data_IF_312967657414
#
_entry.id   IF_312967657414
#
_cell.length_a   1.000
_cell.length_b   1.000
_cell.length_c   1.000
_cell.angle_alpha   90.00
_cell.angle_beta   90.00
_cell.angle_gamma   90.00
#
_symmetry.space_group_name_H-M   'P 1'
#
loop_
_entity.id
_entity.type
_entity.pdbx_description
1 polymer ?
#
# COMPACT_ATOMS: atom_id res chain seq x y z
N UNK A 1 -13.06 -0.99 -20.08
CA UNK A 1 -13.93 -0.68 -19.14
C UNK A 1 -12.82 -0.65 -17.71
N UNK A 2 -13.61 0.41 -16.51
CA UNK A 2 -13.22 0.64 -15.34
C UNK A 2 -12.60 -0.82 -15.20
N UNK A 3 -14.00 -1.79 -14.77
CA UNK A 3 -13.72 -2.89 -14.24
C UNK A 3 -12.29 -3.98 -15.18
N UNK A 4 -12.24 -3.75 -16.39
CA UNK A 4 -11.29 -4.85 -17.05
C UNK A 4 -9.86 -4.25 -16.24
N UNK A 5 -9.86 -2.95 -16.10
CA UNK A 5 -8.57 -2.46 -16.22
C UNK A 5 -8.64 -2.77 -14.39
N UNK A 6 -9.18 -2.41 -13.35
CA UNK A 6 -8.97 -3.38 -12.25
C UNK A 6 -8.70 -4.93 -12.13
N UNK A 7 -9.22 -5.61 -12.87
CA UNK A 7 -8.51 -7.18 -12.97
C UNK A 7 -6.96 -7.28 -13.79
N UNK A 8 -6.85 -6.14 -14.80
CA UNK A 8 -5.34 -6.20 -15.39
C UNK A 8 -4.94 -5.87 -13.77
N UNK A 9 -4.93 -4.32 -13.04
CA UNK A 9 -4.27 -4.40 -12.05
C UNK A 9 -3.97 -5.58 -11.19
N UNK A 10 -4.85 -6.07 -10.66
CA UNK A 10 -5.26 -7.31 -9.81
C UNK A 10 -3.71 -8.09 -10.33
N UNK A 11 -4.15 -8.76 -11.63
CA UNK A 11 -3.02 -9.68 -12.44
C UNK A 11 -1.31 -8.69 -12.32
N UNK A 12 -1.21 -8.01 -12.52
CA UNK A 12 -0.05 -7.19 -12.66
C UNK A 12 0.63 -7.21 -11.17
N UNK A 13 -0.11 -6.88 -10.53
CA UNK A 13 0.39 -7.13 -8.71
C UNK A 13 0.49 -8.62 -8.65
N UNK A 14 -0.23 -9.35 -8.78
CA UNK A 14 0.01 -11.01 -8.66
C UNK A 14 1.05 -11.38 -9.12
N UNK A 15 1.19 -10.58 -10.81
CA UNK A 15 3.13 -11.43 -11.20
C UNK A 15 3.62 -10.49 -10.08
N UNK A 16 3.84 -9.46 -9.74
CA UNK A 16 4.89 -8.55 -9.10
C UNK A 16 5.26 -9.56 -7.48
N UNK A 17 4.27 -10.12 -7.12
CA UNK A 17 4.36 -10.82 -5.54
C UNK A 17 5.69 -11.76 -5.76
N UNK A 18 6.50 -12.46 -6.53
CA UNK A 18 7.55 -13.22 -6.84
C UNK A 18 8.32 -12.69 -7.70
N UNK A 19 8.64 -11.12 -7.79
CA UNK A 19 9.34 -10.95 -9.22
C UNK A 19 9.92 -9.61 -8.78
N UNK A 20 9.81 -9.12 -7.45
CA UNK A 20 9.92 -7.60 -7.21
C UNK A 20 11.70 -7.64 -6.80
N UNK A 21 12.46 -7.84 -7.41
CA UNK A 21 13.78 -8.95 -7.06
C UNK A 21 14.53 -7.87 -5.92
N UNK A 22 15.15 -8.45 -5.14
CA UNK A 22 16.19 -8.13 -4.05
C UNK A 22 17.56 -7.62 -4.66
N UNK A 23 18.60 -6.70 -4.29
CA UNK A 23 19.41 -6.23 -5.39
C UNK A 23 20.94 -6.75 -4.31
N UNK A 24 22.25 -6.73 -5.31
CA UNK A 24 23.15 -7.64 -3.97
C UNK A 24 23.98 -6.30 -4.87
N UNK A 25 24.90 -5.92 -4.18
CA UNK A 25 26.21 -4.91 -3.85
C UNK A 25 27.43 -5.74 -3.24
N UNK A 26 28.51 -5.47 -4.46
CA UNK A 26 29.51 -5.58 -3.91
C UNK A 26 30.10 -4.51 -3.41
N UNK A 27 31.04 -5.05 -2.06
CA UNK A 27 31.62 -4.05 -1.13
C UNK A 27 33.11 -4.04 -1.50
N UNK A 28 33.77 -2.91 -0.65
CA UNK A 28 35.50 -3.28 -0.61
C UNK A 28 35.66 -3.99 -0.07
N UNK A 29 35.48 -4.50 0.87
CA UNK A 29 35.95 -5.61 1.92
C UNK A 29 35.28 -7.37 2.02
N UNK A 30 35.50 -8.21 2.22
CA UNK A 30 35.28 -9.83 1.34
C UNK A 30 33.82 -10.16 2.09
N UNK A 31 32.74 -9.12 1.98
CA UNK A 31 31.73 -9.33 1.58
C UNK A 31 30.62 -8.85 0.78
N UNK A 32 29.70 -9.67 1.00
CA UNK A 32 28.16 -8.75 -0.20
C UNK A 32 27.98 -8.63 0.71
N UNK A 33 26.65 -7.33 -0.02
CA UNK A 33 25.65 -6.87 0.65
C UNK A 33 24.29 -7.29 0.16
N UNK A 34 23.46 -8.10 0.79
CA UNK A 34 21.81 -8.39 0.19
C UNK A 34 21.30 -7.24 0.33
N UNK A 35 20.65 -6.38 -0.41
CA UNK A 35 19.58 -5.47 -0.21
C UNK A 35 18.21 -6.37 -0.10
N UNK A 36 17.43 -6.92 0.51
CA UNK A 36 16.79 -7.66 0.62
C UNK A 36 15.18 -6.55 0.68
N UNK A 37 14.15 -7.15 0.27
CA UNK A 37 12.41 -6.48 0.52
C UNK A 37 11.69 -6.77 1.34
N UNK A 38 11.34 -6.29 2.23
CA UNK A 38 10.89 -6.88 3.63
C UNK A 38 9.82 -6.17 3.43
N UNK A 39 8.46 -6.87 3.67
CA UNK A 39 6.97 -5.82 3.94
C UNK A 39 7.64 -5.08 5.11
N UNK A 40 6.38 -4.01 5.18
CA UNK A 40 5.99 -3.01 5.78
C UNK A 40 5.83 -3.85 7.54
N UNK A 41 4.58 -4.50 7.63
CA UNK A 41 3.96 -4.93 8.39
C UNK A 41 2.38 -4.36 7.99
N UNK A 42 1.56 -3.48 9.07
CA UNK A 42 0.09 -3.09 8.40
C UNK A 42 0.45 -1.92 8.10
N UNK A 43 -0.31 -1.91 6.79
CA UNK A 43 -0.28 -0.80 6.73
C UNK A 43 -1.98 -0.21 6.54
N UNK A 44 -2.28 1.09 7.00
CA UNK A 44 -3.34 1.94 7.14
C UNK A 44 -3.64 2.51 5.44
N UNK A 45 -4.82 2.46 4.79
CA UNK A 45 -4.90 2.92 3.64
C UNK A 45 -6.15 3.88 3.45
N UNK A 46 -6.34 5.10 3.19
CA UNK A 46 -7.60 6.00 2.75
C UNK A 46 -7.42 5.99 1.50
N UNK A 47 -8.31 5.45 1.03
CA UNK A 47 -8.58 5.31 -0.51
C UNK A 47 -8.96 6.73 -1.48
N UNK A 48 -8.81 7.18 -2.48
CA UNK A 48 -9.06 8.27 -3.24
C UNK A 48 -10.74 8.49 -3.25
N UNK A 49 -11.33 9.54 -2.49
CA UNK A 49 -12.69 10.13 -2.83
C UNK A 49 -13.08 10.03 -4.41
N UNK A 50 -12.07 10.52 -5.33
CA UNK A 50 -12.21 10.80 -6.93
C UNK A 50 -12.44 9.40 -7.99
N UNK A 51 -11.86 8.32 -7.10
CA UNK A 51 -11.32 6.93 -7.73
C UNK A 51 -12.59 6.20 -7.28
N UNK A 52 -12.65 5.41 -8.00
CA UNK A 52 -13.83 4.15 -8.15
C UNK A 52 -13.46 2.89 -7.20
N UNK A 53 -13.44 1.84 -7.84
CA UNK A 53 -12.89 0.20 -7.51
C UNK A 53 -11.68 0.35 -7.99
N UNK A 54 -11.30 0.94 -8.80
CA UNK A 54 -10.09 1.02 -9.51
C UNK A 54 -8.83 2.18 -8.58
N UNK A 55 -9.06 2.53 -7.79
CA UNK A 55 -8.54 3.77 -7.09
C UNK A 55 -8.23 2.86 -5.54
N UNK A 56 -9.16 2.40 -5.05
CA UNK A 56 -9.61 1.41 -4.01
C UNK A 56 -8.04 -0.04 -3.97
N UNK A 57 -8.45 -0.87 -5.65
CA UNK A 57 -7.21 -1.87 -6.03
C UNK A 57 -6.13 -1.43 -6.16
N UNK A 58 -5.86 -0.51 -6.51
CA UNK A 58 -4.45 0.53 -6.68
C UNK A 58 -3.38 0.48 -5.91
N UNK A 59 -3.86 0.89 -4.42
CA UNK A 59 -3.47 0.67 -3.32
C UNK A 59 -3.26 -0.55 -2.09
N UNK A 60 -4.59 -1.32 -2.36
CA UNK A 60 -4.68 -2.33 -1.60
C UNK A 60 -4.11 -3.40 -2.26
N UNK A 61 -4.05 -4.27 -3.55
CA UNK A 61 -3.36 -4.72 -4.23
C UNK A 61 -2.02 -5.12 -4.14
N UNK A 62 -1.14 -3.89 -4.45
CA UNK A 62 0.22 -3.49 -3.96
C UNK A 62 0.49 -3.44 -2.47
N UNK A 63 0.12 -3.09 -1.75
CA UNK A 63 0.60 -3.84 -0.52
C UNK A 63 0.23 -5.25 -0.01
N UNK A 64 -0.51 -5.63 -0.26
CA UNK A 64 -0.91 -7.50 -0.15
C UNK A 64 -0.20 -8.00 -0.83
N UNK A 65 0.62 -7.82 -2.02
CA UNK A 65 1.26 -8.20 -3.02
C UNK A 65 3.01 -8.34 -2.27
N UNK A 66 3.14 -7.46 -1.75
CA UNK A 66 4.30 -7.17 -0.58
C UNK A 66 4.49 -7.70 0.57
N UNK A 67 3.16 -8.87 0.99
CA UNK A 67 3.26 -9.01 2.19
C UNK A 67 2.73 -8.65 3.24
N UNK A 68 2.04 -7.26 3.11
CA UNK A 68 1.11 -6.30 3.95
C UNK A 68 0.08 -7.07 4.46
N UNK A 69 -0.12 -6.82 5.89
CA UNK A 69 -1.72 -6.73 6.15
C UNK A 69 -2.52 -5.23 5.45
N UNK A 70 -3.30 -5.34 5.70
CA UNK A 70 -4.22 -3.79 5.07
C UNK A 70 -5.64 -2.97 6.12
N UNK A 71 -5.41 -2.02 6.65
CA UNK A 71 -6.46 -1.57 7.38
C UNK A 71 -6.61 -0.31 6.04
N UNK A 72 -8.14 -1.12 5.53
CA UNK A 72 -8.50 0.30 3.94
C UNK A 72 -9.75 0.91 4.84
N UNK A 73 -9.95 1.94 4.39
CA UNK A 73 -11.15 2.66 3.60
C UNK A 73 -11.56 3.30 3.10
N UNK A 74 -12.54 2.88 2.04
CA UNK A 74 -12.75 3.07 1.01
C UNK A 74 -13.48 4.36 0.75
N UNK A 75 -13.44 4.84 -0.65
CA UNK A 75 -14.11 6.25 -0.79
C UNK A 75 -15.75 6.21 0.18
N UNK A 76 -16.09 6.99 0.27
CA UNK A 76 -17.73 6.92 1.22
C UNK A 76 -18.55 7.13 0.04
N UNK A 77 -18.20 7.97 -1.04
CA UNK A 77 -18.83 7.95 -2.39
C UNK A 77 -19.12 6.61 -3.24
N UNK A 78 -17.90 5.96 -3.13
CA UNK A 78 -18.10 4.32 -3.90
C UNK A 78 -17.72 3.43 -2.68
N UNK A 79 -17.94 3.61 -1.51
CA UNK A 79 -18.45 2.33 -0.56
C UNK A 79 -18.72 1.20 -0.92
N UNK A 80 -19.46 0.95 -1.35
CA UNK A 80 -20.63 -0.20 -1.94
C UNK A 80 -19.72 -1.11 -2.60
N UNK A 81 -19.01 -0.72 -3.61
CA UNK A 81 -18.01 -1.59 -4.84
C UNK A 81 -17.06 -1.97 -3.73
N UNK A 82 -16.58 -1.26 -2.57
CA UNK A 82 -15.68 -1.72 -1.93
C UNK A 82 -16.27 -3.21 -0.95
N UNK A 83 -17.58 -2.79 -0.44
CA UNK A 83 -18.26 -3.95 -0.01
C UNK A 83 -18.37 -5.21 -0.62
N UNK A 84 -18.72 -4.69 -1.98
CA UNK A 84 -19.14 -6.13 -2.84
C UNK A 84 -17.54 -6.80 -2.79
N UNK A 85 -16.72 -5.72 -3.03
CA UNK A 85 -15.49 -6.87 -2.98
C UNK A 85 -14.74 -7.90 -2.46
N UNK A 86 -15.56 -7.65 -0.92
CA UNK A 86 -15.63 -9.00 0.27
C UNK A 86 -15.73 -10.04 -0.11
N UNK A 87 -16.93 -10.26 -0.93
CA UNK A 87 -17.40 -11.69 -1.36
C UNK A 87 -15.92 -12.13 -2.50
N UNK A 88 -15.11 -10.97 -3.24
CA UNK A 88 -14.19 -11.47 -4.15
C UNK A 88 -12.88 -12.03 -3.27
N UNK A 89 -12.95 -11.53 -1.90
CA UNK A 89 -11.54 -11.26 -1.11
C UNK A 89 -12.19 -13.12 -0.73
N UNK A 90 -13.63 -13.33 0.10
CA UNK A 90 -13.89 -14.50 0.57
C UNK A 90 -13.80 -15.01 -0.31
N UNK A 91 -14.08 -15.73 -1.36
CA UNK A 91 -14.41 -16.88 -2.33
C UNK A 91 -12.72 -16.46 -3.20
N UNK A 92 -12.09 -16.12 -2.91
CA UNK A 92 -10.44 -16.72 -3.34
C UNK A 92 -9.44 -16.45 -2.08
N UNK A 93 -9.64 -17.47 -1.04
CA UNK A 93 -9.38 -18.01 0.37
C UNK A 93 -8.30 -17.06 1.00
N UNK A 94 -8.46 -15.70 0.99
CA UNK A 94 -7.74 -14.64 1.52
C UNK A 94 -7.48 -14.72 3.01
N UNK A 95 -6.58 -15.06 3.21
CA UNK A 95 -6.34 -15.12 5.02
C UNK A 95 -6.85 -14.46 5.34
N UNK A 96 -7.60 -14.65 6.68
CA UNK A 96 -8.50 -13.54 7.97
C UNK A 96 -7.47 -12.43 8.48
N UNK A 97 -7.92 -11.75 8.23
CA UNK A 97 -7.00 -10.30 8.64
C UNK A 97 -5.91 -9.92 7.58
N UNK A 98 -5.48 -10.12 6.58
CA UNK A 98 -4.78 -9.73 5.00
C UNK A 98 -5.79 -8.09 5.16
N UNK A 99 -6.84 -8.39 4.59
CA UNK A 99 -7.46 -7.11 4.22
C UNK A 99 -8.60 -7.17 5.00
N UNK A 100 -8.80 -5.62 5.30
CA UNK A 100 -9.56 -5.16 6.62
C UNK A 100 -9.96 -4.53 6.18
N UNK A 101 -11.49 -4.47 5.68
CA UNK A 101 -12.15 -3.02 5.20
C UNK A 101 -13.10 -2.25 6.26
N UNK A 102 -12.96 -1.35 6.13
CA UNK A 102 -13.75 0.18 7.42
C UNK A 102 -14.48 1.21 6.77
N UNK A 103 -15.68 0.72 6.51
CA UNK A 103 -16.35 1.98 5.84
C UNK A 103 -16.67 2.76 6.69
N UNK A 104 -16.48 4.48 6.41
CA UNK A 104 -17.39 5.42 7.53
C UNK A 104 -16.92 6.54 7.25
N UNK A 105 -16.85 7.59 7.60
CA UNK A 105 -16.13 9.20 7.56
C UNK A 105 -14.60 8.78 7.32
N UNK A 106 -14.05 9.50 6.28
CA UNK A 106 -12.64 9.34 5.84
C UNK A 106 -11.68 9.95 7.21
N UNK A 107 -12.15 11.24 7.03
CA UNK A 107 -11.46 12.61 7.95
C UNK A 107 -10.97 11.66 9.20
N UNK A 108 -12.57 11.35 9.94
CA UNK A 108 -12.42 10.70 11.41
C UNK A 108 -11.62 9.57 11.48
N UNK A 109 -11.89 8.37 10.30
CA UNK A 109 -10.90 6.84 10.44
C UNK A 109 -9.05 7.53 9.98
N UNK A 110 -8.94 8.45 9.43
CA UNK A 110 -7.68 9.11 9.17
C UNK A 110 -7.18 9.15 9.79
N UNK A 111 -7.94 9.99 11.34
CA UNK A 111 -6.90 10.84 12.06
C UNK A 111 -7.04 9.28 12.93
N UNK A 112 -7.76 8.31 12.91
CA UNK A 112 -7.32 7.13 14.08
C UNK A 112 -6.32 6.40 14.08
N UNK A 113 -6.55 5.59 12.60
CA UNK A 113 -5.40 5.05 11.85
C UNK A 113 -3.83 5.91 11.85
N UNK A 114 -3.49 7.42 11.66
CA UNK A 114 -2.39 7.92 11.61
C UNK A 114 -2.13 7.72 13.31
N UNK A 115 -2.78 8.10 14.10
CA UNK A 115 -2.56 7.98 15.48
C UNK A 115 -2.00 6.66 16.15
N UNK A 116 -2.72 5.26 15.37
CA UNK A 116 -2.46 3.85 15.73
C UNK A 116 -0.88 3.77 15.92
N UNK A 117 -0.45 3.06 16.53
CA UNK A 117 0.90 2.72 17.27
C UNK A 117 1.36 1.03 16.46
N UNK A 118 0.32 0.64 16.60
CA UNK A 118 0.96 -0.41 15.54
C UNK A 118 0.12 -0.60 14.27
N UNK A 119 0.86 0.45 13.51
CA UNK A 119 0.13 0.56 12.30
C UNK A 119 1.59 1.00 11.85
N UNK A 120 1.95 0.27 10.73
CA UNK A 120 3.67 0.76 10.82
C UNK A 120 4.02 1.51 9.19
N UNK A 121 2.80 1.55 8.17
CA UNK A 121 2.61 2.53 7.01
C UNK A 121 1.38 2.96 6.49
N UNK A 122 0.98 4.36 6.81
CA UNK A 122 -0.29 5.59 6.39
C UNK A 122 -0.19 5.96 4.72
N UNK A 123 -0.54 5.46 4.26
CA UNK A 123 -1.53 5.96 2.63
C UNK A 123 -2.38 6.58 2.88
N UNK A 124 -2.70 8.01 2.48
CA UNK A 124 -3.36 8.62 2.40
C UNK A 124 -3.58 9.70 1.36
N UNK A 125 -4.91 8.96 0.49
CA UNK A 125 -5.33 9.80 -0.90
C UNK A 125 -6.44 10.62 -0.68
N UNK A 126 -5.95 11.95 -0.11
CA UNK A 126 -7.36 12.54 0.06
C UNK A 126 -7.10 14.47 -0.62
N UNK A 127 -7.50 15.31 0.74
CA UNK A 127 -7.64 16.44 0.85
C UNK A 127 -5.79 17.28 1.40
N UNK A 128 -5.17 18.17 0.79
CA UNK A 128 -4.32 18.75 1.24
C UNK A 128 -4.42 18.94 3.21
N UNK A 129 -5.76 19.36 3.82
CA UNK A 129 -5.61 19.25 4.97
C UNK A 129 -5.15 17.96 5.86
N UNK A 130 -6.18 17.10 5.19
CA UNK A 130 -5.93 15.50 5.83
C UNK A 130 -4.49 15.18 5.81
N UNK A 131 -4.05 15.25 4.45
CA UNK A 131 -2.74 15.04 4.52
C UNK A 131 -1.65 15.56 5.74
N UNK A 132 -1.62 16.62 5.59
CA UNK A 132 -1.13 17.18 6.91
C UNK A 132 -1.12 17.16 7.98
N UNK A 133 -2.71 16.54 8.53
CA UNK A 133 -3.20 15.97 9.62
C UNK A 133 -2.31 14.53 9.52
N UNK A 134 -2.44 13.63 8.68
CA UNK A 134 -1.61 12.33 9.07
C UNK A 134 -0.13 12.68 9.05
N UNK A 135 0.23 13.13 8.46
CA UNK A 135 1.76 13.42 9.06
C UNK A 135 2.13 14.11 10.09
N UNK A 136 1.50 14.78 10.87
CA UNK A 136 1.44 15.60 12.05
C UNK A 136 1.03 14.27 13.10
N UNK A 137 0.05 13.49 12.96
CA UNK A 137 -0.30 12.62 13.98
C UNK A 137 0.89 11.52 13.75
N UNK A 138 0.95 11.05 12.16
CA UNK A 138 1.90 9.87 12.37
C UNK A 138 3.25 10.59 13.12
N UNK A 139 3.82 11.36 13.52
CA UNK A 139 4.94 11.92 13.81
C UNK A 139 5.30 10.91 14.96
N UNK A 140 4.24 10.76 16.34
CA UNK A 140 4.38 10.25 17.32
C UNK A 140 5.20 8.49 17.42
N UNK A 141 4.80 8.02 16.40
CA UNK A 141 5.16 6.91 16.04
C UNK A 141 6.43 6.67 14.81
N UNK A 142 6.42 8.06 14.20
CA UNK A 142 7.74 7.94 13.26
C UNK A 142 7.49 6.90 11.96
N UNK A 143 5.84 6.53 11.93
CA UNK A 143 5.23 5.41 10.73
C UNK A 143 5.32 6.15 9.61
N UNK A 144 5.85 5.26 7.99
CA UNK A 144 6.04 5.90 6.96
C UNK A 144 4.50 6.49 6.72
N UNK A 145 4.66 7.50 5.78
CA UNK A 145 3.25 8.33 5.30
C UNK A 145 3.63 8.16 4.03
N UNK A 146 3.00 8.65 3.29
CA UNK A 146 2.34 8.26 1.77
C UNK A 146 1.27 8.71 1.48
N UNK A 147 1.61 10.67 1.07
CA UNK A 147 0.40 11.35 1.14
C UNK A 147 0.18 12.44 0.07
N UNK A 148 -0.54 12.71 -0.65
CA UNK A 148 -0.92 13.06 -1.95
C UNK A 148 -0.71 14.90 -2.02
N UNK A 149 -1.45 15.32 -0.83
CA UNK A 149 -1.62 16.80 -0.82
C UNK A 149 -2.59 17.36 -1.30
N UNK A 150 -3.70 16.15 -1.80
CA UNK A 150 -4.92 16.82 -2.75
C UNK A 150 -3.88 16.92 -4.21
N UNK A 151 -2.90 16.74 -4.46
CA UNK A 151 -3.03 17.28 -6.25
C UNK A 151 -3.15 15.72 -7.13
N UNK A 152 -3.84 15.96 -8.09
CA UNK A 152 -4.27 15.09 -9.21
C UNK A 152 -3.34 14.00 -9.01
N UNK A 153 -4.08 12.34 -9.20
CA UNK A 153 -3.29 11.49 -9.47
C UNK A 153 -4.26 10.52 -10.76
N UNK A 154 -3.73 10.29 -11.65
CA UNK A 154 -4.03 10.12 -12.31
C UNK A 154 -4.13 8.09 -12.50
N UNK A 155 -5.47 7.93 -12.05
CA UNK A 155 -5.47 6.12 -11.39
C UNK A 155 -6.03 5.14 -12.67
N UNK A 156 -6.61 6.38 -13.92
CA UNK A 156 -6.51 5.46 -15.71
C UNK A 156 -5.26 5.62 -15.78
N UNK A 157 -3.96 6.03 -15.65
CA UNK A 157 -2.80 6.23 -16.50
C UNK A 157 -2.13 4.48 -15.10
N UNK A 158 -1.19 3.91 -16.20
CA UNK A 158 -0.46 2.71 -15.59
C UNK A 158 0.69 2.21 -14.83
N UNK A 159 1.31 4.40 -15.30
CA UNK A 159 1.87 4.45 -14.65
C UNK A 159 2.27 5.10 -13.35
N UNK A 160 1.61 5.86 -13.25
CA UNK A 160 0.87 6.49 -12.19
C UNK A 160 -0.30 5.35 -11.30
N UNK A 161 -1.08 4.60 -11.38
CA UNK A 161 -1.57 3.89 -10.72
C UNK A 161 -1.26 2.14 -10.25
N UNK A 162 -0.59 2.16 -11.12
CA UNK A 162 0.17 0.65 -11.08
C UNK A 162 1.84 0.83 -11.34
N UNK A 163 2.36 1.67 -10.60
CA UNK A 163 3.61 2.02 -10.78
C UNK A 163 4.57 1.31 -9.60
N UNK A 164 6.04 1.09 -10.32
CA UNK A 164 6.39 0.63 -9.12
C UNK A 164 6.86 0.77 -7.51
N UNK A 165 6.46 2.77 -7.45
CA UNK A 165 6.40 3.39 -6.44
C UNK A 165 5.37 2.74 -5.35
N UNK A 166 4.21 2.20 -5.85
CA UNK A 166 3.59 1.18 -4.60
C UNK A 166 4.51 0.26 -4.04
N UNK A 167 5.19 -0.71 -5.12
CA UNK A 167 5.57 -1.57 -4.47
C UNK A 167 6.61 -1.14 -3.49
N UNK A 168 7.52 -0.18 -3.81
CA UNK A 168 8.86 0.64 -2.83
C UNK A 168 7.73 1.12 -1.61
N UNK A 169 7.18 1.78 -1.84
CA UNK A 169 6.10 2.46 -0.72
C UNK A 169 5.58 1.04 0.36
N UNK A 170 5.44 0.06 -0.42
CA UNK A 170 4.93 -1.16 0.53
C UNK A 170 6.22 -1.98 1.23
N UNK A 171 7.41 -2.08 0.89
CA UNK A 171 8.71 -2.35 1.25
C UNK A 171 9.43 -1.64 2.08
N UNK A 172 10.49 -2.24 3.13
CA UNK A 172 11.03 -1.66 3.09
C UNK A 172 13.05 -3.04 2.92
N UNK A 173 14.26 -2.17 2.88
CA UNK A 173 14.87 -2.53 2.70
C UNK A 173 15.70 -2.99 3.66
N UNK A 174 15.79 -4.28 3.83
CA UNK A 174 17.27 -5.01 4.87
C UNK A 174 18.24 -5.05 4.16
N UNK A 175 19.24 -4.72 4.53
CA UNK A 175 20.77 -5.05 4.04
C UNK A 175 21.48 -5.94 4.94
N UNK A 176 21.65 -7.25 4.52
CA UNK A 176 22.26 -8.56 5.06
C UNK A 176 23.94 -8.55 4.68
N UNK A 177 24.66 -8.91 5.77
CA UNK A 177 26.56 -8.24 5.57
C UNK A 177 26.41 -9.60 5.51
N UNK A 178 27.13 -10.60 4.59
CA UNK A 178 27.27 -12.16 4.41
C UNK A 178 28.86 -12.18 3.98
N UNK A 179 29.97 -12.92 4.86
CA UNK A 179 31.25 -12.97 4.50
C UNK A 179 31.27 -13.59 2.97
N UNK A 180 31.76 -13.22 2.56
CA UNK A 180 32.25 -13.52 0.95
C UNK A 180 33.36 -13.69 0.28
N UNK A 181 34.00 -15.18 0.20
CA UNK A 181 35.40 -15.09 0.00
C UNK A 181 35.07 -16.02 -1.23
N UNK A 182 36.08 -14.82 -2.54
CA UNK A 182 36.51 -16.04 -3.14
C UNK A 182 37.82 -16.31 -3.04
#
# INVERSE_FOLDING_TARGET
>A
SEFDRCIQRIYYYAAMADKYDSRVHATPYRNVTLAMKEPLGVIGIVAPEEAGLIGFLSTVIPAVAMGNSVVAVPSEHYALLATDFYQVLDTSDVPGGVVNIVTGDQALLAEVLAKHLDIEGMWYWGDRKGSRMVEEEAAESMKRTWVNYGLFHDWEDDEQGQGESFLRKATEIKNIWIPYGE
#
